data_IF_170181160935
#
_entry.id   IF_170181160935
#
_cell.length_a   1.000
_cell.length_b   1.000
_cell.length_c   1.000
_cell.angle_alpha   90.00
_cell.angle_beta   90.00
_cell.angle_gamma   90.00
#
_symmetry.space_group_name_H-M   'P 1'
#
loop_
_entity.id
_entity.type
_entity.pdbx_description
1 polymer ?
#
# COMPACT_ATOMS: atom_id res chain seq x y z
N UNK A 1 7.71 15.77 5.86
CA UNK A 1 6.45 15.46 5.91
C UNK A 1 6.33 14.80 4.85
N UNK A 2 5.77 14.35 3.82
CA UNK A 2 5.15 14.21 2.57
C UNK A 2 3.71 13.68 2.13
N UNK A 3 3.49 14.56 0.92
CA UNK A 3 1.71 14.48 0.43
C UNK A 3 2.14 13.33 -0.84
N UNK A 4 1.03 12.48 -1.28
CA UNK A 4 0.55 11.53 -1.98
C UNK A 4 -0.55 11.30 -1.88
N UNK A 5 -0.99 11.44 -3.41
CA UNK A 5 -2.43 11.11 -4.33
C UNK A 5 -2.34 10.16 -4.96
N UNK A 6 -3.19 9.23 -5.32
CA UNK A 6 -3.44 8.40 -6.60
C UNK A 6 -4.81 7.43 -6.94
N UNK A 7 -4.66 6.63 -7.47
CA UNK A 7 -5.32 5.76 -7.23
C UNK A 7 -4.87 4.68 -7.15
N UNK A 8 -6.51 3.87 -6.16
CA UNK A 8 -6.36 2.04 -5.68
C UNK A 8 -7.07 1.63 -6.39
N UNK A 9 -6.14 0.31 -7.31
CA UNK A 9 -7.17 -0.57 -8.05
C UNK A 9 -8.08 -1.67 -7.34
N UNK A 10 -8.92 -1.98 -7.11
CA UNK A 10 -9.36 -2.98 -6.27
C UNK A 10 -9.54 -4.25 -7.24
N UNK A 11 -9.81 -5.57 -6.29
CA UNK A 11 -9.78 -6.92 -7.44
C UNK A 11 -8.57 -7.91 -7.93
N UNK A 12 -7.27 -6.83 -7.64
CA UNK A 12 -6.49 -7.26 -8.02
C UNK A 12 -5.10 -6.93 -7.36
N UNK A 13 -4.14 -8.04 -6.62
CA UNK A 13 -3.11 -7.65 -5.84
C UNK A 13 -1.53 -7.94 -6.83
N UNK A 14 -0.57 -7.10 -7.37
CA UNK A 14 0.30 -7.34 -8.09
C UNK A 14 1.81 -7.83 -6.53
N UNK A 15 2.72 -8.10 -7.54
CA UNK A 15 3.85 -8.62 -6.66
C UNK A 15 4.87 -7.17 -6.27
N UNK A 16 4.39 -6.17 -7.06
CA UNK A 16 5.63 -5.20 -7.31
C UNK A 16 4.35 -4.05 -5.56
N UNK A 17 3.08 -4.24 -5.83
CA UNK A 17 2.09 -3.21 -5.31
C UNK A 17 1.65 -2.36 -6.15
N UNK A 18 1.86 -2.36 -7.30
CA UNK A 18 1.82 -0.91 -8.45
C UNK A 18 1.30 -2.28 -9.51
N UNK A 19 1.16 -0.71 -10.38
CA UNK A 19 0.60 -1.32 -12.15
C UNK A 19 1.66 -1.52 -12.48
N UNK A 20 2.80 -1.74 -12.10
CA UNK A 20 3.92 -2.56 -13.06
C UNK A 20 4.39 -3.69 -12.61
N UNK A 21 3.61 -4.46 -11.92
CA UNK A 21 4.05 -5.97 -11.60
C UNK A 21 2.90 -6.68 -12.33
N UNK A 22 3.17 -8.21 -11.96
CA UNK A 22 2.86 -9.12 -12.05
C UNK A 22 1.64 -9.35 -11.60
N UNK A 23 0.28 -9.84 -11.77
CA UNK A 23 -1.15 -10.30 -10.45
C UNK A 23 -0.47 -11.17 -10.21
N UNK A 24 -0.51 -11.30 -8.77
CA UNK A 24 -0.30 -12.12 -7.70
C UNK A 24 -1.59 -12.95 -7.15
N UNK A 25 -2.33 -12.07 -6.87
CA UNK A 25 -3.71 -12.23 -6.37
C UNK A 25 -5.09 -11.97 -6.80
N UNK A 26 -5.86 -12.28 -7.14
CA UNK A 26 -7.35 -11.86 -7.30
C UNK A 26 -8.12 -11.88 -6.46
N UNK A 27 -9.15 -10.96 -6.36
CA UNK A 27 -9.77 -11.31 -5.10
C UNK A 27 -11.54 -10.64 -5.71
N UNK A 28 -12.56 -10.56 -5.46
CA UNK A 28 -13.99 -10.17 -5.32
C UNK A 28 -13.88 -8.53 -5.29
N UNK A 29 -14.56 -7.26 -5.62
CA UNK A 29 -14.44 -6.30 -4.97
C UNK A 29 -15.86 -6.02 -4.18
N UNK A 30 -15.87 -5.57 -3.08
CA UNK A 30 -16.89 -5.51 -2.44
C UNK A 30 -17.75 -3.92 -2.73
N UNK A 31 -18.79 -3.92 -3.03
CA UNK A 31 -19.72 -2.74 -3.10
C UNK A 31 -18.46 -1.41 -1.81
N UNK A 32 -18.35 -0.07 -2.71
CA UNK A 32 -17.79 0.74 -2.04
C UNK A 32 -18.72 1.68 -1.31
N UNK A 33 -18.87 2.02 -0.11
CA UNK A 33 -19.29 2.87 0.77
C UNK A 33 -18.81 4.18 1.18
N UNK A 34 -19.33 5.32 1.15
CA UNK A 34 -18.60 6.55 1.90
C UNK A 34 -18.28 6.53 2.88
N UNK A 35 -19.35 5.78 3.87
CA UNK A 35 -19.47 5.76 5.32
C UNK A 35 -17.81 4.72 5.28
N UNK A 36 -18.09 3.43 4.97
CA UNK A 36 -16.72 2.33 5.09
C UNK A 36 -15.37 2.98 4.92
N UNK A 37 -15.55 3.75 3.16
CA UNK A 37 -14.56 4.36 3.49
C UNK A 37 -14.00 5.11 4.13
N UNK A 38 -14.65 6.53 5.10
CA UNK A 38 -14.15 7.16 5.90
C UNK A 38 -13.78 6.27 7.15
N UNK A 39 -14.74 4.95 7.63
CA UNK A 39 -14.25 4.24 8.69
C UNK A 39 -12.48 3.86 8.39
N UNK A 40 -12.40 3.14 7.23
CA UNK A 40 -10.80 2.56 6.88
C UNK A 40 -9.90 3.69 6.92
N UNK A 41 -10.51 5.10 6.37
CA UNK A 41 -9.05 6.04 6.51
C UNK A 41 -8.91 6.45 8.16
N UNK A 42 -10.07 6.99 8.61
CA UNK A 42 -9.49 7.24 9.88
C UNK A 42 -8.70 6.12 10.76
N UNK A 43 -9.12 4.54 10.75
CA UNK A 43 -8.25 3.28 10.83
C UNK A 43 -6.57 3.63 10.81
N UNK A 44 -6.43 4.07 9.65
CA UNK A 44 -5.24 4.10 8.81
C UNK A 44 -4.59 5.36 9.68
N UNK A 45 -5.04 6.43 9.81
CA UNK A 45 -4.70 7.54 10.53
C UNK A 45 -4.13 7.15 12.00
N UNK A 46 -3.16 8.34 12.49
CA UNK A 46 -2.03 8.26 13.03
C UNK A 46 -1.29 7.14 12.81
N UNK A 47 -0.42 6.86 14.19
CA UNK A 47 1.05 5.97 13.77
C UNK A 47 -0.01 4.24 13.42
N UNK A 48 0.90 4.01 12.49
CA UNK A 48 0.57 2.27 12.32
C UNK A 48 1.94 1.93 12.30
N UNK A 49 1.75 0.24 12.09
CA UNK A 49 3.07 -0.61 11.88
C UNK A 49 2.66 -1.04 10.33
N UNK A 50 3.66 -0.58 9.35
CA UNK A 50 3.52 -0.62 7.87
C UNK A 50 4.68 -1.95 7.64
N UNK A 51 4.73 -3.01 6.81
CA UNK A 51 5.05 -3.65 6.33
C UNK A 51 5.46 -3.25 5.23
N UNK A 52 6.95 -2.90 4.73
CA UNK A 52 7.28 -2.37 2.91
C UNK A 52 7.00 -3.45 2.32
N UNK A 53 7.07 -3.15 1.43
CA UNK A 53 7.30 -3.75 -0.06
C UNK A 53 8.23 -4.79 0.20
N UNK A 54 8.56 -5.96 -0.77
CA UNK A 54 9.83 -6.13 -1.50
C UNK A 54 10.42 -6.20 -2.55
N UNK A 55 9.81 -4.75 -3.43
CA UNK A 55 10.16 -4.01 -4.24
C UNK A 55 10.61 -2.69 -3.30
N UNK A 56 11.61 -2.63 -2.70
CA UNK A 56 11.77 -1.52 -1.96
C UNK A 56 13.21 -1.03 -1.95
N UNK A 57 14.05 -0.23 -1.52
CA UNK A 57 15.51 0.27 -1.53
C UNK A 57 15.96 -0.22 0.04
N UNK A 58 15.18 -0.70 0.63
CA UNK A 58 15.46 -1.73 1.49
C UNK A 58 16.47 -2.29 1.54
N UNK A 59 17.70 -2.25 2.50
CA UNK A 59 18.93 -3.17 2.13
C UNK A 59 18.67 -4.79 2.76
N UNK A 60 19.33 -5.28 2.74
CA UNK A 60 19.78 -6.51 2.88
C UNK A 60 21.20 -6.72 2.83
N UNK A 61 22.11 -6.79 3.72
CA UNK A 61 23.51 -7.44 3.49
C UNK A 61 24.37 -6.31 2.37
N UNK A 62 23.66 -5.17 2.79
CA UNK A 62 24.29 -4.22 1.60
C UNK A 62 23.83 -3.91 0.55
N UNK A 63 22.80 -5.06 0.28
CA UNK A 63 21.96 -4.99 -1.47
C UNK A 63 20.44 -4.64 -1.33
N UNK A 64 20.32 -3.78 -2.04
CA UNK A 64 18.83 -3.63 -2.01
C UNK A 64 17.85 -4.45 -2.18
N UNK A 65 16.92 -4.82 -1.75
CA UNK A 65 15.73 -5.80 -1.71
C UNK A 65 14.91 -6.24 -2.84
N UNK A 66 14.64 -4.50 -3.86
CA UNK A 66 14.26 -4.72 -5.66
C UNK A 66 15.30 -5.11 -5.98
N UNK A 67 16.52 -5.15 -5.67
CA UNK A 67 17.86 -5.59 -6.63
C UNK A 67 18.07 -7.37 -6.77
N UNK A 68 17.30 -8.01 -5.27
CA UNK A 68 17.42 -9.15 -5.36
C UNK A 68 15.79 -9.46 -5.77
N UNK A 69 15.01 -8.67 -5.45
CA UNK A 69 13.55 -9.81 -6.03
C UNK A 69 13.63 -9.68 -7.77
N UNK A 70 14.08 -8.34 -8.47
CA UNK A 70 14.20 -8.46 -9.92
C UNK A 70 15.52 -9.50 -10.46
N UNK A 71 16.39 -10.38 -9.41
CA UNK A 71 17.47 -11.53 -9.91
C UNK A 71 16.46 -13.13 -9.62
N UNK A 72 14.99 -13.33 -9.32
CA UNK A 72 14.44 -13.83 -8.74
C UNK A 72 14.88 -14.63 -7.60
N UNK A 73 15.88 -13.69 -6.56
CA UNK A 73 16.48 -14.53 -5.29
C UNK A 73 15.04 -14.54 -4.11
N UNK A 74 14.67 -15.64 -3.56
CA UNK A 74 13.77 -15.65 -2.48
C UNK A 74 14.13 -13.91 -1.54
N UNK A 75 13.27 -13.53 -1.76
CA UNK A 75 13.35 -12.06 -0.59
C UNK A 75 12.41 -12.47 0.74
N UNK A 76 12.52 -12.54 1.84
CA UNK A 76 11.81 -12.96 2.79
C UNK A 76 11.51 -11.19 2.71
N UNK A 77 10.19 -10.76 3.25
CA UNK A 77 10.03 -9.39 3.21
C UNK A 77 10.57 -9.00 4.91
N UNK A 78 10.62 -7.74 4.58
CA UNK A 78 11.28 -6.69 5.54
C UNK A 78 10.18 -6.72 6.77
N UNK A 79 11.40 -6.24 8.04
CA UNK A 79 10.35 -6.50 9.27
C UNK A 79 9.00 -5.20 9.11
N UNK A 80 8.21 -5.58 9.68
CA UNK A 80 7.17 -4.03 10.06
C UNK A 80 7.84 -2.82 10.89
N UNK A 81 7.63 -1.73 10.26
CA UNK A 81 8.01 -0.14 10.73
C UNK A 81 7.02 0.43 11.24
N UNK A 82 7.15 1.21 12.25
CA UNK A 82 5.99 2.87 12.91
C UNK A 82 6.48 3.37 11.41
N UNK A 83 5.34 4.08 11.11
CA UNK A 83 5.14 5.18 9.92
C UNK A 83 3.82 6.11 10.81
N UNK A 84 3.82 7.21 10.43
CA UNK A 84 3.18 7.95 11.06
C UNK A 84 1.84 8.58 9.71
N UNK A 85 1.20 8.45 9.38
CA UNK A 85 -0.15 9.14 8.84
C UNK A 85 -1.30 10.43 9.39
N UNK A 86 -0.46 11.72 9.02
CA UNK A 86 -0.73 12.70 9.46
C UNK A 86 -2.60 12.80 8.69
N UNK A 87 -2.99 12.40 8.07
CA UNK A 87 -4.06 12.62 7.11
C UNK A 87 -4.72 11.41 6.23
N UNK A 88 -5.57 10.87 6.17
CA UNK A 88 -5.48 9.79 4.72
C UNK A 88 -7.30 10.20 4.27
N UNK A 89 -7.65 10.57 3.68
CA UNK A 89 -8.89 11.31 2.30
C UNK A 89 -8.96 9.66 1.72
N UNK A 90 -10.30 8.64 1.48
CA UNK A 90 -10.59 8.02 0.78
C UNK A 90 -11.19 8.27 0.27
N UNK A 91 -12.27 8.14 -1.44
CA UNK A 91 -12.91 8.63 -2.22
C UNK A 91 -13.32 7.62 -3.41
N UNK A 92 -14.60 7.53 -3.04
CA UNK A 92 -15.08 6.04 -4.27
C UNK A 92 -14.65 6.91 -6.13
N UNK A 93 -13.92 6.78 -6.37
CA UNK A 93 -13.83 7.08 -7.91
C UNK A 93 -14.28 6.06 -8.69
N UNK A 94 -14.49 4.83 -8.68
CA UNK A 94 -15.10 4.14 -9.90
C UNK A 94 -16.18 2.73 -8.91
N UNK A 95 -16.36 1.60 -9.30
CA UNK A 95 -17.00 0.79 -8.59
C UNK A 95 -15.93 -0.45 -8.30
N UNK A 96 -14.43 -0.37 -8.53
CA UNK A 96 -13.03 -1.07 -8.42
C UNK A 96 -12.18 -0.03 -7.99
N UNK A 97 -12.64 1.48 -7.79
CA UNK A 97 -11.39 2.34 -7.82
C UNK A 97 -11.74 2.58 -6.86
N UNK A 98 -10.42 3.91 -5.72
CA UNK A 98 -10.45 4.69 -4.55
C UNK A 98 -9.64 5.81 -5.28
N UNK A 99 -9.90 6.79 -4.94
CA UNK A 99 -8.89 8.05 -4.94
C UNK A 99 -8.84 8.12 -3.70
N UNK A 100 -7.51 8.22 -3.36
CA UNK A 100 -7.05 8.66 -1.79
C UNK A 100 -6.01 9.92 -2.16
N UNK A 101 -5.70 10.70 -0.74
CA UNK A 101 -5.13 11.31 -0.46
C UNK A 101 -4.50 11.54 0.56
N UNK A 102 -2.85 11.29 0.92
CA UNK A 102 -2.24 10.94 2.07
C UNK A 102 -1.37 11.66 2.55
N UNK A 103 -1.03 12.68 3.54
CA UNK A 103 0.02 13.09 4.28
C UNK A 103 0.43 12.15 5.57
N UNK A 104 2.17 11.76 5.52
CA UNK A 104 3.00 10.95 5.95
C UNK A 104 3.93 11.40 6.22
N UNK A 105 4.43 10.59 7.62
CA UNK A 105 6.04 10.74 7.74
C UNK A 105 7.11 10.24 6.57
N UNK A 106 8.11 10.45 6.16
CA UNK A 106 9.09 10.01 5.15
C UNK A 106 9.18 8.37 6.00
N UNK A 107 9.37 7.59 4.64
CA UNK A 107 9.72 6.48 4.86
C UNK A 107 8.16 5.41 4.84
N UNK A 108 7.10 6.19 4.79
CA UNK A 108 6.01 5.30 4.59
C UNK A 108 5.92 4.92 2.83
N UNK A 109 4.91 3.82 2.89
CA UNK A 109 5.33 3.17 1.45
C UNK A 109 3.67 3.25 0.95
N UNK A 110 3.52 3.98 0.01
CA UNK A 110 2.08 4.34 -0.27
C UNK A 110 1.50 3.14 -0.96
N UNK A 111 2.42 2.35 -2.04
CA UNK A 111 1.90 1.19 -2.23
C UNK A 111 1.88 0.10 -1.01
N UNK A 112 2.45 -0.08 0.26
CA UNK A 112 2.10 -0.90 1.11
C UNK A 112 0.32 -0.36 1.96
N UNK A 113 0.19 0.60 1.52
CA UNK A 113 -1.10 1.57 2.10
C UNK A 113 -1.95 1.24 1.38
N UNK A 114 -1.74 1.00 0.03
CA UNK A 114 -2.82 0.90 -1.08
C UNK A 114 -3.39 -1.34 -0.49
N UNK A 115 -2.45 -1.63 -0.66
CA UNK A 115 -2.83 -2.91 -0.49
C UNK A 115 -3.40 -3.62 0.86
N UNK A 116 -3.16 -2.58 2.06
CA UNK A 116 -3.56 -2.98 3.15
C UNK A 116 -4.92 -2.62 3.73
N UNK A 117 -5.48 -1.09 2.39
CA UNK A 117 -6.40 -0.79 2.34
C UNK A 117 -7.50 -1.53 1.66
N UNK A 118 -6.86 -2.39 0.74
CA UNK A 118 -7.49 -3.46 -0.02
C UNK A 118 -7.77 -5.30 0.56
N UNK A 119 -6.87 -4.82 1.83
CA UNK A 119 -7.29 -6.44 2.80
C UNK A 119 -8.36 -5.83 3.40
N UNK A 120 -8.65 -4.48 4.00
CA UNK A 120 -9.48 -4.05 5.24
C UNK A 120 -10.67 -4.00 4.64
N UNK A 121 -11.16 -4.10 3.23
CA UNK A 121 -12.25 -4.12 2.74
C UNK A 121 -13.24 -5.48 2.31
#
# INVERSE_FOLDING_TARGET
MKEYTGLIALGSETDTLDSTGEVSRISPVPGLDTTQLAAIAARFTGTIEQKPPIFSAIKRGGVPLYKLARRGVQVEPPEPRRVEIQGLELKKAGDDTIRFAVLCSSGMYVRSLARDIGIAL
#
